data_IF_430726099267
#
_entry.id   IF_430726099267
#
_cell.length_a   1.000
_cell.length_b   1.000
_cell.length_c   1.000
_cell.angle_alpha   90.00
_cell.angle_beta   90.00
_cell.angle_gamma   90.00
#
_symmetry.space_group_name_H-M   'P 1'
#
loop_
_entity.id
_entity.type
_entity.pdbx_description
1 polymer ?
#
# COMPACT_ATOMS: atom_id res chain seq x y z
N UNK A 1 -46.96 -6.86 -27.24
CA UNK A 1 -45.54 -6.13 -28.25
C UNK A 1 -44.38 -6.01 -27.73
N UNK A 2 -43.34 -6.54 -28.45
CA UNK A 2 -41.73 -6.29 -27.88
C UNK A 2 -41.53 -4.84 -28.23
N UNK A 3 -41.05 -4.27 -27.35
CA UNK A 3 -40.52 -3.30 -27.14
C UNK A 3 -39.06 -3.10 -28.05
N UNK A 4 -38.84 -2.93 -28.65
CA UNK A 4 -37.93 -2.41 -29.94
C UNK A 4 -36.29 -2.51 -29.50
N UNK A 5 -36.46 -1.49 -28.05
CA UNK A 5 -35.39 -1.20 -27.62
C UNK A 5 -34.45 -2.65 -27.12
N UNK A 6 -35.39 -3.52 -26.42
CA UNK A 6 -34.68 -4.62 -25.42
C UNK A 6 -34.45 -5.85 -26.30
N UNK A 7 -34.68 -5.42 -27.81
CA UNK A 7 -34.53 -7.12 -28.17
C UNK A 7 -33.16 -6.75 -29.23
N UNK A 8 -32.95 -5.42 -29.31
CA UNK A 8 -31.89 -4.70 -29.91
C UNK A 8 -30.34 -4.87 -28.82
N UNK A 9 -30.75 -4.55 -27.48
CA UNK A 9 -29.46 -4.44 -26.87
C UNK A 9 -29.73 -5.97 -26.00
N UNK A 10 -30.32 -6.87 -26.15
CA UNK A 10 -30.11 -8.47 -26.12
C UNK A 10 -29.24 -8.79 -27.47
N UNK A 11 -29.60 -8.67 -28.75
CA UNK A 11 -29.00 -9.22 -29.57
C UNK A 11 -27.58 -8.54 -29.79
N UNK A 12 -26.99 -7.14 -28.83
CA UNK A 12 -25.68 -6.66 -29.20
C UNK A 12 -25.12 -7.42 -28.01
N UNK A 13 -25.77 -7.44 -26.76
CA UNK A 13 -24.76 -8.26 -25.83
C UNK A 13 -24.42 -9.78 -25.86
N UNK A 14 -25.21 -10.23 -26.85
CA UNK A 14 -24.62 -11.82 -27.45
C UNK A 14 -24.09 -12.01 -28.50
N UNK A 15 -24.09 -10.95 -29.67
CA UNK A 15 -23.14 -10.58 -30.39
C UNK A 15 -21.71 -10.37 -29.52
N UNK A 16 -21.82 -9.70 -28.50
CA UNK A 16 -20.50 -8.94 -27.98
C UNK A 16 -19.66 -9.89 -26.70
N UNK A 17 -20.92 -11.19 -26.39
CA UNK A 17 -20.94 -12.00 -25.41
C UNK A 17 -19.17 -12.68 -24.89
N UNK A 18 -18.89 -12.41 -26.07
CA UNK A 18 -17.04 -13.40 -25.98
C UNK A 18 -16.01 -12.27 -25.34
N UNK A 19 -16.44 -11.06 -25.82
CA UNK A 19 -15.27 -9.73 -25.43
C UNK A 19 -15.57 -9.97 -23.70
N UNK A 20 -17.03 -9.62 -23.13
CA UNK A 20 -17.24 -9.65 -21.80
C UNK A 20 -16.88 -10.96 -20.85
N UNK A 21 -16.79 -12.12 -21.31
CA UNK A 21 -16.40 -13.45 -21.09
C UNK A 21 -14.92 -13.01 -20.91
N UNK A 22 -13.96 -12.73 -21.80
CA UNK A 22 -12.67 -12.27 -21.87
C UNK A 22 -12.17 -11.61 -21.33
N UNK A 23 -12.88 -10.56 -21.18
CA UNK A 23 -12.75 -9.60 -19.72
C UNK A 23 -12.88 -10.01 -18.49
N UNK A 24 -13.83 -10.90 -18.46
CA UNK A 24 -14.24 -11.46 -16.93
C UNK A 24 -13.32 -12.80 -16.57
N UNK A 25 -12.98 -13.32 -17.37
CA UNK A 25 -11.40 -14.27 -16.94
C UNK A 25 -9.89 -13.28 -17.08
N UNK A 26 -9.86 -12.54 -17.74
CA UNK A 26 -8.51 -11.29 -17.58
C UNK A 26 -8.57 -10.92 -16.27
N UNK A 27 -9.51 -10.55 -15.55
CA UNK A 27 -10.09 -9.93 -14.32
C UNK A 27 -9.92 -10.84 -13.22
N UNK A 28 -10.41 -11.91 -13.17
CA UNK A 28 -10.28 -13.32 -12.16
C UNK A 28 -8.60 -13.73 -12.42
N UNK A 29 -7.90 -13.44 -13.52
CA UNK A 29 -6.82 -13.60 -13.30
C UNK A 29 -6.07 -12.93 -13.26
N UNK A 30 -5.79 -11.38 -13.26
CA UNK A 30 -5.24 -10.51 -12.43
C UNK A 30 -5.72 -10.90 -10.77
N UNK A 31 -6.92 -10.78 -9.91
CA UNK A 31 -7.35 -10.95 -8.74
C UNK A 31 -6.33 -11.82 -8.33
N UNK A 32 -6.11 -13.26 -9.21
CA UNK A 32 -5.90 -14.15 -8.67
C UNK A 32 -3.88 -14.11 -8.37
N UNK A 33 -3.39 -13.05 -9.58
CA UNK A 33 -1.85 -12.74 -9.48
C UNK A 33 -1.70 -11.53 -8.46
N UNK A 34 -2.88 -10.23 -8.27
CA UNK A 34 -2.79 -9.46 -6.82
C UNK A 34 -3.07 -11.19 -5.45
N UNK A 35 -3.56 -11.76 -5.70
CA UNK A 35 -3.75 -12.09 -4.46
C UNK A 35 -2.64 -13.06 -3.94
N UNK A 36 -1.70 -13.55 -5.41
CA UNK A 36 -0.04 -14.25 -5.36
C UNK A 36 0.73 -12.67 -4.81
N UNK A 37 0.73 -11.74 -5.03
CA UNK A 37 1.68 -10.58 -4.76
C UNK A 37 0.93 -10.01 -3.12
N UNK A 38 0.40 -10.57 -2.37
CA UNK A 38 0.61 -9.91 -1.11
C UNK A 38 1.62 -10.33 -0.73
N UNK A 39 2.24 -10.99 -0.28
CA UNK A 39 3.73 -11.40 0.55
C UNK A 39 4.23 -10.15 -0.23
N UNK A 40 4.45 -10.20 -1.09
CA UNK A 40 5.77 -8.88 -1.61
C UNK A 40 4.62 -7.30 -2.03
N UNK A 41 3.49 -7.13 -1.48
CA UNK A 41 2.99 -5.84 -0.94
C UNK A 41 3.30 -5.66 0.52
N UNK A 42 3.02 -6.19 1.40
CA UNK A 42 3.26 -6.24 2.38
C UNK A 42 4.47 -6.52 3.35
N UNK A 43 5.50 -7.25 2.52
CA UNK A 43 6.81 -6.79 2.05
C UNK A 43 7.60 -5.24 2.11
N UNK A 44 6.81 -4.76 0.62
CA UNK A 44 7.08 -3.70 0.40
C UNK A 44 6.81 -2.52 1.38
N UNK A 45 5.62 -2.61 1.81
CA UNK A 45 5.16 -1.55 2.82
C UNK A 45 5.88 -1.59 3.92
N UNK A 46 6.34 -2.63 4.62
CA UNK A 46 7.11 -2.76 5.31
C UNK A 46 8.56 -2.17 5.71
N UNK A 47 9.10 -2.51 4.96
CA UNK A 47 10.49 -1.62 4.64
C UNK A 47 10.35 -0.21 4.07
N UNK A 48 9.21 -0.02 3.30
CA UNK A 48 8.83 1.54 2.99
C UNK A 48 8.63 2.47 4.15
N UNK A 49 8.10 1.98 5.21
CA UNK A 49 7.88 2.37 6.38
C UNK A 49 9.04 2.62 7.30
N UNK A 50 9.78 1.14 6.97
CA UNK A 50 10.79 0.83 8.07
C UNK A 50 12.13 2.15 7.90
N UNK A 51 12.19 2.25 6.20
CA UNK A 51 13.00 3.59 5.80
C UNK A 51 12.25 5.21 6.53
N UNK A 52 11.15 5.08 6.20
CA UNK A 52 10.76 6.54 6.62
C UNK A 52 10.77 6.73 8.33
N UNK A 53 10.66 5.38 8.94
CA UNK A 53 11.00 5.71 10.59
C UNK A 53 12.29 5.73 10.90
N UNK A 54 13.82 5.38 9.89
CA UNK A 54 14.75 5.84 10.02
C UNK A 54 15.24 7.17 9.94
N UNK A 55 14.55 7.66 8.67
CA UNK A 55 14.73 8.73 8.32
C UNK A 55 13.80 9.92 9.67
N UNK A 56 13.01 9.64 9.87
CA UNK A 56 12.39 10.33 10.99
C UNK A 56 12.77 10.14 12.38
N UNK A 57 13.46 9.15 12.92
CA UNK A 57 14.40 8.78 14.09
C UNK A 57 16.11 9.90 13.77
N UNK A 58 16.43 10.34 12.66
CA UNK A 58 17.40 11.09 12.81
C UNK A 58 16.70 12.24 12.35
N UNK A 59 15.65 13.13 11.65
CA UNK A 59 15.47 14.01 11.87
C UNK A 59 14.85 14.41 13.47
N UNK A 60 14.50 13.63 14.33
CA UNK A 60 13.81 14.03 15.66
C UNK A 60 15.00 13.97 16.30
N UNK A 61 16.56 13.58 16.42
CA UNK A 61 17.12 13.93 16.52
C UNK A 61 18.28 15.17 16.53
N UNK A 62 18.23 15.52 15.52
CA UNK A 62 18.35 16.46 15.08
C UNK A 62 18.04 17.75 15.55
N UNK A 63 16.51 17.32 14.98
CA UNK A 63 15.54 18.67 16.08
C UNK A 63 15.86 18.65 17.18
N UNK A 64 16.07 17.40 18.10
CA UNK A 64 16.19 17.86 19.77
C UNK A 64 17.82 18.84 19.76
N UNK A 65 18.52 18.49 19.31
CA UNK A 65 19.83 19.13 19.63
C UNK A 65 19.83 20.81 19.18
N UNK A 66 19.30 20.99 17.84
CA UNK A 66 19.53 22.25 17.02
C UNK A 66 17.88 23.08 17.05
N UNK A 67 16.75 22.41 17.05
CA UNK A 67 15.64 23.64 17.54
C UNK A 67 15.32 23.72 18.98
N UNK A 68 14.97 22.61 19.48
CA UNK A 68 14.14 22.83 21.29
C UNK A 68 15.88 23.01 22.04
N UNK A 69 14.89 23.81 23.44
CA UNK A 69 15.20 24.55 24.47
C UNK A 69 14.67 23.56 25.37
N UNK A 70 15.36 23.28 26.22
CA UNK A 70 14.59 22.97 27.79
C UNK A 70 14.38 21.30 28.02
N UNK A 71 13.13 20.91 28.73
CA UNK A 71 12.79 19.35 28.56
C UNK A 71 12.45 18.88 27.97
N UNK A 72 11.87 19.64 26.72
CA UNK A 72 10.89 19.05 25.40
C UNK A 72 12.56 18.11 24.48
N UNK A 73 13.58 19.09 24.55
CA UNK A 73 14.54 18.16 23.81
C UNK A 73 15.25 17.13 24.27
N UNK A 74 14.80 16.43 25.12
CA UNK A 74 15.01 14.83 25.72
C UNK A 74 13.53 14.33 25.02
N UNK A 75 12.29 14.59 25.16
CA UNK A 75 11.59 13.79 24.50
C UNK A 75 11.40 13.74 23.39
N UNK A 76 12.35 14.88 22.41
CA UNK A 76 12.16 14.58 21.17
C UNK A 76 13.32 13.69 21.04
N UNK A 77 14.41 13.93 21.47
CA UNK A 77 15.51 12.83 21.65
C UNK A 77 15.40 11.35 21.34
N UNK A 78 14.29 10.76 22.76
CA UNK A 78 13.55 9.74 23.23
C UNK A 78 12.97 9.36 21.90
N UNK A 79 12.03 10.07 21.42
CA UNK A 79 11.48 9.84 19.98
C UNK A 79 11.88 9.70 18.73
N UNK A 80 13.56 9.95 18.51
CA UNK A 80 13.79 9.49 17.50
C UNK A 80 14.81 8.44 17.60
N UNK A 81 15.29 8.10 18.86
CA UNK A 81 16.17 6.28 19.65
C UNK A 81 14.81 5.77 19.22
N UNK A 82 13.20 5.97 19.61
CA UNK A 82 12.37 4.84 19.74
C UNK A 82 12.00 4.53 17.86
N UNK A 83 12.32 5.67 17.25
CA UNK A 83 11.73 5.34 15.84
C UNK A 83 13.32 5.04 14.65
N UNK A 84 14.10 4.93 15.61
CA UNK A 84 15.10 4.09 14.78
C UNK A 84 15.15 2.58 15.43
N UNK A 85 14.66 2.37 16.71
CA UNK A 85 14.21 1.07 17.03
C UNK A 85 13.31 0.58 16.39
N UNK A 86 12.42 1.20 16.07
CA UNK A 86 10.98 0.36 15.25
C UNK A 86 11.35 0.68 13.85
N UNK A 87 12.53 1.10 13.05
CA UNK A 87 12.60 1.20 11.96
C UNK A 87 13.73 -0.04 11.99
N UNK A 88 14.58 -0.34 12.93
CA UNK A 88 15.58 -0.99 12.57
C UNK A 88 14.59 -2.76 12.96
N UNK A 89 13.86 -2.93 13.68
CA UNK A 89 12.66 -3.82 13.80
C UNK A 89 12.20 -4.17 12.68
N UNK A 90 11.29 -3.00 12.01
CA UNK A 90 11.16 -3.41 10.40
C UNK A 90 12.14 -4.35 9.51
N UNK A 91 13.17 -4.06 9.54
CA UNK A 91 14.11 -4.49 8.68
C UNK A 91 14.29 -6.06 9.26
N UNK A 92 14.84 -6.15 10.08
CA UNK A 92 15.05 -8.04 10.90
C UNK A 92 14.08 -8.60 10.79
N UNK A 93 12.92 -7.90 10.95
CA UNK A 93 11.71 -9.19 11.42
C UNK A 93 10.94 -8.78 10.15
N UNK A 94 10.79 -8.38 9.05
CA UNK A 94 9.82 -7.88 7.67
C UNK A 94 8.72 -8.48 7.43
N UNK A 95 8.72 -9.84 7.98
CA UNK A 95 7.48 -10.97 8.07
C UNK A 95 7.11 -11.93 9.59
#
# INVERSE_FOLDING_TARGET
>A
MKTVGNDLIRNQLHADRKWYLLLGILLVVFGFILLAALPFATLSAVLLFGVLMMLSGVMHLGAAFIVFKGGTRWLWAIFGILYLIAGYFAFTTPV
#
